data_IF_919120754433
#
_entry.id   IF_919120754433
#
_cell.length_a   1.000
_cell.length_b   1.000
_cell.length_c   1.000
_cell.angle_alpha   90.00
_cell.angle_beta   90.00
_cell.angle_gamma   90.00
#
_symmetry.space_group_name_H-M   'P 1'
#
loop_
_entity.id
_entity.type
_entity.pdbx_description
1 polymer ?
#
# COMPACT_ATOMS: atom_id res chain seq x y z
N UNK A 1 -33.05 15.46 25.40
CA UNK A 1 -32.31 14.38 24.87
C UNK A 1 -31.92 13.30 25.97
N UNK A 2 -32.45 12.25 26.26
CA UNK A 2 -32.14 11.38 26.68
C UNK A 2 -31.73 10.34 26.32
N UNK A 3 -30.31 10.13 25.84
CA UNK A 3 -29.25 8.68 25.40
C UNK A 3 -29.35 7.70 26.24
N UNK A 4 -30.25 6.56 26.10
CA UNK A 4 -30.55 5.45 26.92
C UNK A 4 -29.26 4.82 26.83
N UNK A 5 -29.25 5.16 28.62
CA UNK A 5 -27.46 4.77 28.90
C UNK A 5 -27.33 3.55 29.01
N UNK A 6 -28.22 2.09 28.33
CA UNK A 6 -28.40 0.87 27.64
C UNK A 6 -27.49 0.75 26.34
N UNK A 7 -27.88 2.07 25.62
CA UNK A 7 -26.86 2.48 24.27
C UNK A 7 -25.33 2.95 24.32
N UNK A 8 -25.51 3.71 25.34
CA UNK A 8 -23.95 4.28 25.88
C UNK A 8 -23.25 3.25 26.24
N UNK A 9 -23.87 2.14 27.24
CA UNK A 9 -22.87 1.24 27.89
C UNK A 9 -22.65 0.26 26.41
N UNK A 10 -23.62 0.02 25.51
CA UNK A 10 -23.11 -0.86 24.33
C UNK A 10 -22.17 -0.16 23.39
N UNK A 11 -22.12 0.86 23.24
CA UNK A 11 -21.31 1.88 22.45
C UNK A 11 -19.78 1.62 23.18
N UNK A 12 -19.53 1.96 24.64
CA UNK A 12 -18.19 1.47 25.36
C UNK A 12 -17.78 0.06 25.16
N UNK A 13 -18.43 -0.92 25.45
CA UNK A 13 -17.74 -2.06 25.09
C UNK A 13 -16.93 -2.58 23.81
N UNK A 14 -17.78 -1.83 22.48
CA UNK A 14 -17.60 -1.62 21.15
C UNK A 14 -16.06 -0.96 21.26
N UNK A 15 -16.18 0.29 21.66
CA UNK A 15 -15.15 1.09 22.09
C UNK A 15 -13.69 0.41 22.40
N UNK A 16 -13.99 0.09 23.25
CA UNK A 16 -12.73 -0.69 24.38
C UNK A 16 -12.32 -2.19 23.01
N UNK A 17 -13.28 -2.95 22.95
CA UNK A 17 -13.19 -3.98 21.81
C UNK A 17 -12.07 -2.93 20.28
N UNK A 18 -12.98 -2.40 19.85
CA UNK A 18 -11.90 -1.77 18.79
C UNK A 18 -10.31 -1.61 19.00
N UNK A 19 -10.69 -0.36 20.43
CA UNK A 19 -9.32 -0.12 20.60
C UNK A 19 -8.05 -0.91 21.34
N UNK A 20 -8.58 -2.36 22.04
CA UNK A 20 -7.93 -3.36 22.42
C UNK A 20 -7.46 -4.07 21.02
N UNK A 21 -8.28 -4.12 20.22
CA UNK A 21 -8.25 -4.77 18.95
C UNK A 21 -6.76 -4.43 17.53
N UNK A 22 -7.11 -3.18 18.20
CA UNK A 22 -5.93 -2.02 17.34
C UNK A 22 -4.43 -2.33 17.91
N UNK A 23 -4.92 -2.47 19.04
CA UNK A 23 -3.31 -2.22 19.75
C UNK A 23 -2.49 -3.57 20.15
N UNK A 24 -3.27 -4.73 19.80
CA UNK A 24 -3.03 -5.66 19.26
C UNK A 24 -1.99 -6.07 18.15
N UNK A 25 -2.85 -5.71 17.12
CA UNK A 25 -2.41 -5.51 15.78
C UNK A 25 -1.33 -4.82 15.12
N UNK A 26 -1.66 -3.38 16.05
CA UNK A 26 0.28 -2.56 15.95
C UNK A 26 1.31 -2.87 17.02
N UNK A 27 1.06 -4.05 18.38
CA UNK A 27 2.09 -4.84 18.38
C UNK A 27 2.69 -5.93 17.59
N UNK A 28 1.70 -5.89 16.78
CA UNK A 28 2.34 -7.28 16.23
C UNK A 28 2.70 -8.74 16.72
N UNK A 29 1.75 -9.31 17.74
CA UNK A 29 2.02 -9.74 18.88
C UNK A 29 2.15 -11.46 17.95
N UNK A 30 1.48 -11.63 16.76
CA UNK A 30 0.89 -12.94 16.23
C UNK A 30 1.92 -12.61 15.35
N UNK A 31 2.06 -13.76 14.68
CA UNK A 31 2.50 -14.50 13.39
C UNK A 31 1.97 -13.83 12.11
N UNK A 32 0.44 -14.34 12.53
CA UNK A 32 -0.28 -13.80 11.40
C UNK A 32 -0.64 -11.74 11.00
N UNK A 33 -0.64 -11.35 12.38
CA UNK A 33 -0.48 -10.07 12.97
C UNK A 33 0.82 -9.18 12.42
N UNK A 34 2.20 -10.00 12.07
CA UNK A 34 3.31 -9.62 12.14
C UNK A 34 3.10 -8.69 10.29
N UNK A 35 2.32 -9.38 9.32
CA UNK A 35 2.08 -8.70 8.09
C UNK A 35 1.11 -7.94 7.29
N UNK A 36 0.13 -8.33 8.89
CA UNK A 36 -1.63 -7.23 8.46
C UNK A 36 -1.62 -5.91 9.01
N UNK A 37 -1.81 -5.32 7.87
CA UNK A 37 -2.61 -4.32 8.29
C UNK A 37 -3.41 -3.64 9.45
N UNK A 38 -3.15 -2.68 10.06
CA UNK A 38 -4.36 -1.85 11.41
C UNK A 38 -5.38 -1.28 11.09
N UNK A 39 -5.62 -0.94 10.10
CA UNK A 39 -6.86 -0.03 9.19
C UNK A 39 -8.47 -0.46 10.11
N UNK A 40 -9.44 0.03 9.50
CA UNK A 40 -10.96 -0.26 9.84
C UNK A 40 -11.27 -2.02 9.02
N UNK A 41 -10.54 -2.22 8.36
CA UNK A 41 -11.11 -3.04 7.21
C UNK A 41 -10.29 -4.34 8.25
N UNK A 42 -9.07 -4.35 8.45
CA UNK A 42 -8.47 -5.49 9.14
C UNK A 42 -9.15 -5.59 10.39
N UNK A 43 -9.69 -4.46 11.30
CA UNK A 43 -10.23 -5.01 12.38
C UNK A 43 -11.57 -5.64 12.16
N UNK A 44 -12.57 -5.13 11.39
CA UNK A 44 -13.57 -5.55 10.78
C UNK A 44 -13.65 -7.34 10.87
N UNK A 45 -12.49 -7.28 9.51
CA UNK A 45 -12.13 -8.72 9.39
C UNK A 45 -11.72 -10.01 10.36
N UNK A 46 -10.91 -9.10 11.56
CA UNK A 46 -10.55 -9.80 12.98
C UNK A 46 -11.77 -10.04 13.85
N UNK A 47 -12.27 -9.05 13.72
CA UNK A 47 -13.78 -9.12 14.41
C UNK A 47 -14.90 -10.25 13.94
N UNK A 48 -14.73 -10.82 12.37
CA UNK A 48 -15.21 -11.53 11.64
C UNK A 48 -15.07 -13.41 12.09
N UNK A 49 -13.33 -12.80 12.05
CA UNK A 49 -12.86 -14.29 12.61
C UNK A 49 -12.77 -15.12 13.79
N UNK A 50 -13.35 -14.05 14.44
CA UNK A 50 -13.50 -14.35 15.92
C UNK A 50 -14.94 -14.42 16.38
N UNK A 51 -16.08 -14.62 15.29
CA UNK A 51 -17.15 -14.76 15.28
C UNK A 51 -17.99 -13.94 16.10
N UNK A 52 -17.49 -13.01 16.36
CA UNK A 52 -18.50 -11.82 17.00
C UNK A 52 -19.56 -11.63 16.13
N UNK A 53 -20.87 -11.37 17.08
CA UNK A 53 -22.64 -10.71 15.95
C UNK A 53 -22.04 -9.66 16.57
N UNK A 54 -23.13 -8.87 15.60
CA UNK A 54 -23.13 -7.06 15.80
C UNK A 54 -22.06 -6.42 15.26
N UNK A 55 -21.21 -6.83 14.47
CA UNK A 55 -20.24 -5.97 14.03
C UNK A 55 -20.39 -4.54 13.71
N UNK A 56 -19.99 -3.54 14.16
CA UNK A 56 -20.18 -1.92 13.84
C UNK A 56 -19.48 -2.15 12.49
N UNK A 57 -20.20 -1.23 11.50
CA UNK A 57 -19.91 -0.74 10.01
C UNK A 57 -18.62 -0.13 9.96
N UNK A 58 -17.44 -0.38 8.71
CA UNK A 58 -16.20 -0.34 8.67
C UNK A 58 -16.86 1.25 8.59
N UNK A 59 -17.23 1.91 8.20
CA UNK A 59 -17.54 3.61 8.56
C UNK A 59 -17.76 3.58 9.77
N UNK A 60 -17.95 3.34 10.80
CA UNK A 60 -17.89 3.31 12.17
C UNK A 60 -16.91 3.18 13.03
N UNK A 61 -16.16 1.85 12.65
CA UNK A 61 -14.89 1.66 13.15
C UNK A 61 -14.07 2.80 12.74
N UNK A 62 -13.49 3.37 11.43
CA UNK A 62 -13.31 4.38 11.22
C UNK A 62 -13.28 5.96 11.71
N UNK A 63 -14.43 5.96 11.82
CA UNK A 63 -14.88 7.34 12.64
C UNK A 63 -14.24 6.73 14.20
N UNK A 64 -14.69 5.94 14.84
CA UNK A 64 -13.58 5.54 16.12
C UNK A 64 -12.58 6.10 16.15
N UNK A 65 -11.86 5.30 15.25
CA UNK A 65 -10.10 5.38 15.11
C UNK A 65 -9.64 6.82 15.12
N UNK A 66 -10.16 7.32 14.31
CA UNK A 66 -10.19 8.88 14.08
C UNK A 66 -10.33 9.78 15.34
N UNK A 67 -11.66 9.50 15.59
CA UNK A 67 -11.68 10.24 17.36
C UNK A 67 -10.32 10.24 18.09
N UNK A 68 -10.29 8.90 18.02
CA UNK A 68 -9.14 8.45 19.11
C UNK A 68 -7.89 8.56 18.70
N UNK A 69 -7.53 9.22 17.55
CA UNK A 69 -6.56 9.26 17.03
C UNK A 69 -5.35 8.49 16.75
N UNK A 70 -6.05 7.53 16.40
CA UNK A 70 -5.13 6.41 15.86
C UNK A 70 -5.08 6.15 13.96
N UNK A 71 -5.62 7.22 13.73
CA UNK A 71 -5.88 7.63 12.08
C UNK A 71 -4.28 8.44 11.50
N UNK A 72 -3.49 8.78 12.85
CA UNK A 72 -2.49 9.36 12.98
C UNK A 72 -1.06 9.13 11.97
N UNK A 73 -0.70 9.70 10.77
CA UNK A 73 0.14 9.08 10.58
C UNK A 73 1.44 9.70 11.79
N UNK A 74 1.93 8.60 12.69
CA UNK A 74 2.54 8.29 13.29
C UNK A 74 4.39 9.14 12.50
N UNK A 75 4.51 8.56 11.49
CA UNK A 75 5.68 9.17 11.07
C UNK A 75 4.85 10.54 9.89
N UNK A 76 5.03 11.49 10.87
CA UNK A 76 5.20 13.05 10.31
C UNK A 76 5.84 13.06 8.67
N UNK A 77 5.08 13.06 7.50
CA UNK A 77 5.54 13.59 6.18
C UNK A 77 7.43 13.31 6.33
N UNK A 78 7.59 12.19 6.01
CA UNK A 78 9.30 11.45 5.86
C UNK A 78 9.41 12.96 4.98
N UNK A 79 10.32 13.63 6.07
CA UNK A 79 10.88 14.71 5.69
C UNK A 79 11.71 14.64 4.71
N UNK A 80 12.00 14.95 3.40
CA UNK A 80 11.93 14.80 2.14
C UNK A 80 13.34 13.92 2.26
N UNK A 81 13.14 12.52 2.01
CA UNK A 81 14.66 11.60 2.49
C UNK A 81 15.42 12.37 1.31
N UNK A 82 16.84 12.36 2.63
CA UNK A 82 18.43 13.30 1.98
C UNK A 82 17.92 13.53 0.56
N UNK A 83 18.25 14.48 -0.16
CA UNK A 83 18.43 14.76 -1.23
C UNK A 83 19.74 13.87 -2.00
N UNK A 84 20.03 13.27 -1.50
CA UNK A 84 21.33 12.41 -2.31
C UNK A 84 21.44 12.15 -3.55
N UNK A 85 22.02 12.50 -4.53
CA UNK A 85 21.43 12.19 -5.92
C UNK A 85 21.58 10.54 -6.12
N UNK A 86 20.93 9.88 -6.68
CA UNK A 86 21.29 8.19 -6.92
C UNK A 86 22.68 8.08 -7.11
N UNK A 87 24.15 7.45 -6.98
CA UNK A 87 24.95 7.31 -7.26
C UNK A 87 24.93 7.18 -8.73
N UNK A 88 25.43 8.06 -9.18
CA UNK A 88 25.26 8.29 -10.78
C UNK A 88 27.04 7.60 -11.80
N UNK A 89 26.83 6.54 -12.46
CA UNK A 89 28.35 6.52 -13.24
C UNK A 89 28.69 7.61 -14.39
N UNK A 90 29.75 7.95 -14.51
CA UNK A 90 30.42 9.17 -15.08
C UNK A 90 30.54 8.11 -16.48
N UNK A 91 29.51 7.84 -17.53
CA UNK A 91 30.08 7.74 -18.77
C UNK A 91 31.18 8.32 -19.33
N UNK A 92 31.81 7.93 -19.97
CA UNK A 92 33.15 8.84 -20.51
C UNK A 92 33.30 8.63 -21.59
N UNK A 93 32.65 7.39 -22.73
CA UNK A 93 32.67 6.58 -23.59
C UNK A 93 31.39 6.35 -24.68
N UNK A 94 31.13 6.32 -25.71
CA UNK A 94 29.91 5.93 -26.41
C UNK A 94 29.54 4.63 -25.88
N UNK A 95 29.00 3.80 -25.29
CA UNK A 95 28.28 2.57 -25.31
C UNK A 95 29.27 2.12 -23.98
N UNK A 96 29.65 2.57 -23.31
CA UNK A 96 29.48 2.76 -21.53
C UNK A 96 28.67 2.64 -20.84
N UNK A 97 27.90 2.80 -21.16
CA UNK A 97 26.84 2.87 -20.04
C UNK A 97 25.14 3.06 -20.94
N UNK A 98 24.60 1.44 -20.80
CA UNK A 98 23.24 1.41 -21.29
C UNK A 98 22.42 1.51 -20.47
N UNK A 99 20.99 2.24 -20.22
CA UNK A 99 20.33 1.99 -19.29
C UNK A 99 18.89 1.47 -20.61
N UNK A 100 18.55 0.44 -19.48
CA UNK A 100 17.50 -0.23 -19.97
C UNK A 100 16.07 -0.55 -19.17
N UNK A 101 15.08 0.18 -19.60
CA UNK A 101 13.48 0.25 -18.74
C UNK A 101 12.95 -0.52 -19.09
N UNK A 102 12.21 -1.20 -18.10
CA UNK A 102 11.06 -2.02 -18.52
C UNK A 102 9.84 -1.32 -18.37
N UNK A 103 8.90 -1.07 -19.50
CA UNK A 103 7.76 -0.15 -19.05
C UNK A 103 6.90 -1.63 -19.33
N UNK A 104 6.01 -1.53 -18.46
CA UNK A 104 5.12 -2.28 -18.53
C UNK A 104 3.90 -2.83 -19.23
N UNK A 105 3.27 -3.48 -19.23
CA UNK A 105 2.17 -3.82 -20.49
C UNK A 105 1.26 -2.75 -20.17
N UNK A 106 0.90 -1.92 -21.48
CA UNK A 106 0.00 -0.67 -21.81
C UNK A 106 -0.95 -1.87 -22.77
N UNK A 107 -1.98 -1.71 -21.94
CA UNK A 107 -3.72 -2.38 -22.43
C UNK A 107 -4.01 -1.71 -23.61
N UNK A 108 -3.84 -2.12 -24.83
CA UNK A 108 -4.83 -2.42 -26.16
C UNK A 108 -6.00 -2.75 -25.93
N UNK A 109 -7.05 -2.30 -25.46
CA UNK A 109 -9.02 -2.36 -25.57
C UNK A 109 -8.83 -3.87 -26.67
N UNK A 110 -9.18 -4.73 -27.08
CA UNK A 110 -9.21 -6.25 -27.80
C UNK A 110 -8.62 -7.35 -26.89
N UNK A 111 -9.61 -8.14 -27.60
CA UNK A 111 -9.90 -9.41 -26.76
C UNK A 111 -8.24 -10.33 -27.24
N UNK A 112 -7.76 -10.99 -26.35
CA UNK A 112 -6.59 -11.35 -26.48
C UNK A 112 -5.36 -11.11 -25.35
N UNK A 113 -5.09 -11.71 -24.53
CA UNK A 113 -4.31 -11.15 -23.37
C UNK A 113 -2.61 -11.03 -24.28
N UNK A 114 -2.39 -10.47 -24.97
CA UNK A 114 -0.88 -10.59 -25.63
C UNK A 114 -0.38 -9.61 -24.32
N UNK A 115 1.00 -10.34 -24.04
CA UNK A 115 2.01 -9.93 -23.08
C UNK A 115 3.24 -9.21 -23.57
N UNK A 116 2.89 -7.91 -24.04
CA UNK A 116 4.13 -7.26 -24.50
C UNK A 116 5.03 -6.37 -23.84
N UNK A 117 6.03 -7.46 -23.64
CA UNK A 117 7.41 -6.46 -22.95
C UNK A 117 8.12 -5.81 -23.87
N UNK A 118 7.73 -4.23 -23.48
CA UNK A 118 9.08 -3.14 -24.44
C UNK A 118 9.99 -2.78 -23.28
N UNK A 119 11.41 -3.41 -24.58
CA UNK A 119 12.46 -2.77 -24.05
C UNK A 119 12.97 -1.42 -24.74
N UNK A 120 12.98 -1.06 -23.84
CA UNK A 120 13.88 0.35 -24.34
C UNK A 120 15.61 0.61 -23.69
N UNK A 121 16.27 0.88 -25.33
CA UNK A 121 17.58 0.49 -24.50
C UNK A 121 17.76 2.41 -24.84
N UNK A 122 18.11 3.20 -24.12
CA UNK A 122 18.80 4.30 -24.38
C UNK A 122 20.08 4.58 -23.71
N UNK A 123 21.42 5.31 -24.92
CA UNK A 123 22.11 5.15 -24.48
C UNK A 123 22.51 6.46 -24.03
N UNK A 124 23.37 6.80 -22.54
CA UNK A 124 23.27 7.89 -22.03
C UNK A 124 23.95 9.25 -22.41
N UNK A 125 24.94 9.21 -23.33
CA UNK A 125 25.85 10.44 -23.93
C UNK A 125 25.33 10.64 -24.83
N UNK A 126 24.59 9.58 -25.86
CA UNK A 126 23.99 9.78 -27.48
C UNK A 126 22.96 10.26 -27.51
N UNK A 127 22.04 10.26 -26.21
CA UNK A 127 20.01 10.60 -26.20
C UNK A 127 19.52 9.66 -27.36
N UNK A 128 20.16 8.24 -28.03
CA UNK A 128 20.03 7.44 -29.57
C UNK A 128 19.22 6.36 -28.41
N UNK A 129 17.60 6.39 -28.59
CA UNK A 129 16.82 5.15 -28.50
C UNK A 129 16.72 4.65 -29.12
N UNK A 130 17.09 3.44 -29.16
CA UNK A 130 17.15 2.04 -30.20
C UNK A 130 15.83 0.99 -29.04
N UNK A 131 14.84 1.48 -30.39
CA UNK A 131 13.50 0.37 -30.18
C UNK A 131 13.88 -0.99 -30.74
N UNK A 132 14.05 -2.46 -29.99
CA UNK A 132 14.11 -3.73 -30.52
C UNK A 132 13.31 -3.50 -31.54
N UNK A 133 13.64 -3.76 -33.04
CA UNK A 133 12.79 -4.56 -33.90
C UNK A 133 12.37 -5.78 -33.75
N UNK A 134 10.86 -5.94 -33.73
CA UNK A 134 10.23 -7.59 -33.05
C UNK A 134 11.49 -8.65 -33.60
N UNK A 135 11.72 -9.62 -32.66
CA UNK A 135 12.62 -10.94 -32.78
C UNK A 135 11.02 -11.18 -32.32
N UNK A 136 10.23 -12.08 -33.30
CA UNK A 136 9.70 -13.41 -32.90
C UNK A 136 10.69 -14.39 -32.65
N UNK A 137 10.35 -14.61 -31.31
CA UNK A 137 10.99 -16.01 -30.55
C UNK A 137 10.29 -17.03 -31.50
N UNK A 138 10.44 -17.91 -32.01
CA UNK A 138 10.08 -19.37 -32.16
C UNK A 138 10.63 -20.38 -31.23
#
# INVERSE_FOLDING_TARGET
MHRDEFGEKFLDDWLNKILSLREELEAHKTRRSAFSGIGAEVIHWELEQRKIRDIPSIPTIARILFRYGKTGNKQGHKGNGKKQPYPYFKAENMGELHQTDLVGPRYLRGTGFIHFIRWMLQGVLSGRVRLPTSSRFL
#
